data_IF_764128678696
#
_entry.id   IF_764128678696
#
_cell.length_a   1.000
_cell.length_b   1.000
_cell.length_c   1.000
_cell.angle_alpha   90.00
_cell.angle_beta   90.00
_cell.angle_gamma   90.00
#
_symmetry.space_group_name_H-M   'P 1'
#
loop_
_entity.id
_entity.type
_entity.pdbx_description
1 polymer ?
#
# COMPACT_ATOMS: atom_id res chain seq x y z
N UNK A 1 -13.35 15.83 -3.63
CA UNK A 1 -12.55 15.42 -2.33
C UNK A 1 -11.62 13.94 -2.38
N UNK A 2 -10.49 13.87 -2.46
CA UNK A 2 -9.81 12.57 -2.06
C UNK A 2 -10.57 11.68 -1.33
N UNK A 3 -9.54 10.37 -2.02
CA UNK A 3 -10.32 9.47 -1.40
C UNK A 3 -9.51 8.59 -0.33
N UNK A 4 -10.20 7.70 0.31
CA UNK A 4 -9.25 7.49 1.56
C UNK A 4 -8.55 5.81 1.36
N UNK A 5 -7.52 5.89 1.49
CA UNK A 5 -6.66 4.70 1.71
C UNK A 5 -6.17 4.17 3.06
N UNK A 6 -5.81 2.95 3.41
CA UNK A 6 -5.85 2.30 4.10
C UNK A 6 -4.37 1.92 4.31
N UNK A 7 -3.80 2.20 5.60
CA UNK A 7 -2.69 1.73 5.52
C UNK A 7 -2.32 0.74 7.36
N UNK A 8 -3.46 0.12 7.38
CA UNK A 8 -3.33 -0.59 8.55
C UNK A 8 -2.05 -1.52 9.16
N UNK A 9 -1.70 -2.18 7.86
CA UNK A 9 -0.27 -2.90 8.33
C UNK A 9 0.96 -2.01 8.58
N UNK A 10 0.51 -0.96 7.59
CA UNK A 10 2.05 0.04 7.71
C UNK A 10 1.84 1.40 8.09
N UNK A 11 1.08 1.41 9.68
CA UNK A 11 0.37 3.03 9.82
C UNK A 11 2.09 3.62 10.52
N UNK A 12 2.92 2.60 11.26
CA UNK A 12 4.02 3.74 11.76
C UNK A 12 4.81 3.78 10.65
N UNK A 13 4.91 2.98 9.11
CA UNK A 13 5.72 3.60 8.35
C UNK A 13 5.06 4.77 7.65
N UNK A 14 4.03 4.61 7.21
CA UNK A 14 3.12 5.53 7.15
C UNK A 14 3.42 7.27 7.70
N UNK A 15 3.45 7.07 8.61
CA UNK A 15 3.45 7.91 10.29
C UNK A 15 5.25 8.73 9.67
N UNK A 16 5.95 8.02 9.76
CA UNK A 16 7.58 8.28 9.64
C UNK A 16 7.74 8.78 7.98
N UNK A 17 6.85 8.56 7.42
CA UNK A 17 7.09 8.65 5.94
C UNK A 17 8.05 8.21 5.19
N UNK A 18 8.16 6.72 5.93
CA UNK A 18 9.68 5.63 5.05
C UNK A 18 8.88 4.93 4.13
N UNK A 19 7.94 4.54 4.22
CA UNK A 19 7.07 4.12 2.77
C UNK A 19 6.58 5.08 1.52
N UNK A 20 6.81 4.13 0.51
CA UNK A 20 7.08 5.26 -0.96
C UNK A 20 6.29 4.37 -1.80
N UNK A 21 5.69 3.36 -1.99
CA UNK A 21 5.29 2.20 -2.58
C UNK A 21 4.27 1.79 -1.90
N UNK A 22 3.06 0.84 -2.71
CA UNK A 22 2.20 -0.28 -1.92
C UNK A 22 1.16 -0.57 -3.23
N UNK A 23 1.29 -1.96 -2.75
CA UNK A 23 0.75 -2.94 -3.56
C UNK A 23 -0.81 -3.19 -3.10
N UNK A 24 -1.94 -3.68 -4.18
CA UNK A 24 -3.17 -3.32 -3.73
C UNK A 24 -3.88 -4.75 -4.76
N UNK A 25 -4.79 -4.79 -4.24
CA UNK A 25 -5.54 -5.21 -4.83
C UNK A 25 -6.84 -4.49 -5.25
N UNK A 26 -7.49 -4.64 -6.66
CA UNK A 26 -8.24 -3.72 -7.01
C UNK A 26 -7.77 -1.98 -7.54
N UNK A 27 -8.12 -1.18 -7.30
CA UNK A 27 -7.43 0.00 -7.42
C UNK A 27 -7.16 0.60 -8.78
N UNK A 28 -7.85 -0.23 -10.00
CA UNK A 28 -7.55 0.09 -11.05
C UNK A 28 -8.59 1.30 -11.91
N UNK A 29 -8.89 2.53 -10.68
CA UNK A 29 -9.33 3.57 -11.76
C UNK A 29 -8.48 4.31 -11.39
N UNK A 30 -7.99 4.20 -10.07
CA UNK A 30 -6.73 5.41 -9.88
C UNK A 30 -6.09 5.72 -10.71
N UNK A 31 -5.97 7.43 -10.95
CA UNK A 31 -4.73 7.71 -11.73
C UNK A 31 -3.52 8.51 -11.31
N UNK A 32 -2.56 8.79 -12.00
CA UNK A 32 -1.36 9.46 -11.51
C UNK A 32 -1.56 11.25 -10.88
N UNK A 33 -0.93 11.52 -10.30
CA UNK A 33 -1.35 12.93 -9.90
C UNK A 33 -2.70 13.11 -8.90
N UNK A 34 -3.50 11.80 -8.71
CA UNK A 34 -4.46 11.86 -7.66
C UNK A 34 -4.09 12.10 -6.52
N UNK A 35 -4.55 12.42 -5.61
CA UNK A 35 -4.64 12.96 -3.63
C UNK A 35 -5.14 12.03 -3.18
N UNK A 36 -4.59 11.17 -2.77
CA UNK A 36 -5.50 9.98 -1.25
C UNK A 36 -5.02 10.60 0.00
N UNK A 37 -6.23 10.03 0.86
CA UNK A 37 -6.36 10.62 2.15
C UNK A 37 -5.81 9.15 2.65
N UNK A 38 -4.23 9.25 3.55
CA UNK A 38 -3.48 8.31 3.83
C UNK A 38 -4.65 7.82 5.27
N UNK A 39 -5.01 6.81 5.81
CA UNK A 39 -5.96 6.45 7.05
C UNK A 39 -4.74 5.02 7.40
N UNK A 40 -5.51 5.49 8.77
CA UNK A 40 -5.14 3.92 9.93
C UNK A 40 -5.73 2.53 9.09
N UNK A 41 -7.19 3.35 8.89
CA UNK A 41 -8.31 2.04 8.62
C UNK A 41 -9.45 2.89 8.23
N UNK A 42 -10.11 2.13 7.12
CA UNK A 42 -11.24 2.94 6.43
C UNK A 42 -12.56 1.82 6.73
N UNK A 43 -12.55 0.85 7.08
CA UNK A 43 -13.30 -0.22 6.69
C UNK A 43 -13.83 -1.21 8.25
N UNK A 44 -14.75 -1.76 8.33
CA UNK A 44 -14.08 -2.40 9.79
C UNK A 44 -14.86 -2.00 11.32
N UNK A 45 -14.73 -0.31 11.24
CA UNK A 45 -15.02 0.33 12.24
C UNK A 45 -16.10 0.03 13.02
N UNK A 46 -15.58 -0.14 14.57
CA UNK A 46 -16.62 -0.33 15.70
C UNK A 46 -17.92 1.31 15.71
N UNK A 47 -18.71 1.20 15.83
CA UNK A 47 -19.50 2.42 16.06
C UNK A 47 -19.06 3.87 16.60
N UNK A 48 -18.09 3.80 17.70
CA UNK A 48 -17.60 4.66 18.55
C UNK A 48 -16.14 4.93 17.86
N UNK A 49 -15.61 4.30 16.98
CA UNK A 49 -14.57 4.64 16.16
C UNK A 49 -14.56 5.25 14.87
N UNK A 50 -13.52 6.22 14.73
CA UNK A 50 -13.34 7.52 13.59
C UNK A 50 -12.36 6.51 12.95
N UNK A 51 -12.19 7.49 11.46
CA UNK A 51 -11.15 7.22 10.59
C UNK A 51 -10.00 8.06 11.17
N UNK A 52 -8.81 7.59 11.66
CA UNK A 52 -7.77 8.09 11.76
C UNK A 52 -7.10 8.48 10.42
N UNK A 53 -6.98 9.77 10.34
CA UNK A 53 -6.27 10.27 9.22
C UNK A 53 -4.54 10.26 9.43
N UNK A 54 -3.74 9.98 8.54
CA UNK A 54 -2.34 10.16 8.53
C UNK A 54 -2.08 11.52 8.12
N UNK A 55 -2.82 11.72 6.50
CA UNK A 55 -2.31 12.56 5.80
C UNK A 55 -2.27 12.67 4.51
N UNK A 56 -2.06 13.48 3.88
CA UNK A 56 -2.41 13.89 2.54
C UNK A 56 -1.15 13.04 1.89
N UNK A 57 -1.40 12.27 0.35
CA UNK A 57 -0.48 11.46 -0.54
C UNK A 57 -0.54 12.14 -1.99
N UNK A 58 0.15 11.99 -2.85
CA UNK A 58 -0.12 12.24 -4.11
C UNK A 58 0.18 11.08 -5.14
N UNK A 59 -0.71 10.47 -5.64
CA UNK A 59 0.24 9.31 -6.49
C UNK A 59 1.11 9.83 -7.57
N UNK A 60 2.47 9.50 -7.52
CA UNK A 60 3.53 9.30 -8.37
C UNK A 60 3.32 8.55 -9.51
N UNK A 61 3.20 7.30 -9.64
CA UNK A 61 3.17 6.43 -10.63
C UNK A 61 2.66 5.03 -10.30
N UNK A 62 1.94 5.00 -11.52
CA UNK A 62 1.34 3.35 -11.23
C UNK A 62 1.42 2.46 -12.15
N UNK A 63 1.51 1.26 -12.11
CA UNK A 63 1.30 0.09 -12.68
C UNK A 63 0.77 -1.22 -12.43
N UNK A 64 0.38 -2.48 -13.12
CA UNK A 64 -0.33 -3.25 -12.71
C UNK A 64 0.82 -4.54 -13.31
N UNK A 65 1.07 -5.20 -12.30
CA UNK A 65 2.10 -6.48 -12.45
C UNK A 65 1.58 -7.50 -11.37
N UNK A 66 2.46 -9.01 -11.32
CA UNK A 66 2.06 -9.96 -10.79
C UNK A 66 2.74 -9.57 -9.54
N UNK A 67 1.99 -10.62 -8.61
CA UNK A 67 2.81 -10.02 -6.93
C UNK A 67 4.17 -10.42 -6.77
N UNK A 68 4.38 -11.84 -7.50
CA UNK A 68 5.56 -12.09 -7.23
C UNK A 68 6.51 -11.56 -8.33
N UNK A 69 6.52 -10.07 -8.81
CA UNK A 69 7.42 -9.54 -10.16
C UNK A 69 8.69 -8.76 -9.15
N UNK A 70 7.88 -8.16 -7.66
CA UNK A 70 8.54 -7.94 -6.52
C UNK A 70 9.78 -8.45 -6.39
N UNK A 71 10.11 -9.79 -6.36
CA UNK A 71 11.33 -10.62 -6.53
C UNK A 71 12.40 -10.35 -7.49
N UNK A 72 12.19 -9.66 -8.72
CA UNK A 72 12.81 -8.65 -9.57
C UNK A 72 12.96 -7.29 -8.82
N UNK A 73 13.03 -6.83 -7.90
CA UNK A 73 13.23 -5.58 -7.25
C UNK A 73 13.20 -5.68 -5.81
N UNK A 74 13.94 -6.34 -5.54
CA UNK A 74 14.49 -6.38 -4.00
C UNK A 74 14.28 -5.25 -3.18
N UNK A 75 14.94 -3.78 -3.48
CA UNK A 75 14.63 -3.06 -3.10
C UNK A 75 13.36 -2.43 -2.47
N UNK A 76 12.07 -2.97 -3.41
CA UNK A 76 10.55 -2.77 -2.87
C UNK A 76 10.05 -3.49 -1.67
N UNK A 77 11.00 -3.89 -0.75
CA UNK A 77 10.48 -4.17 0.02
C UNK A 77 10.53 -3.10 0.95
N UNK A 78 11.72 -2.10 0.91
CA UNK A 78 11.69 -1.05 1.92
C UNK A 78 11.12 -0.31 1.70
N UNK A 79 10.81 0.50 0.34
CA UNK A 79 9.84 1.12 -0.31
C UNK A 79 8.42 0.70 0.59
N UNK A 80 8.02 -0.53 0.30
CA UNK A 80 6.81 -1.29 0.99
C UNK A 80 6.70 -1.39 2.42
N UNK A 81 7.91 -0.46 3.13
CA UNK A 81 7.82 -0.20 4.12
C UNK A 81 8.29 -1.45 5.12
N UNK A 82 8.89 -2.33 4.56
CA UNK A 82 8.96 -3.60 5.00
C UNK A 82 10.79 -3.85 4.96
N UNK A 83 11.50 -3.67 5.24
CA UNK A 83 13.13 -3.40 5.29
C UNK A 83 13.97 -4.58 5.50
N UNK A 84 12.89 -5.72 6.60
CA UNK A 84 13.37 -6.95 7.36
C UNK A 84 12.80 -7.79 6.50
N UNK A 85 12.01 -7.85 5.63
CA UNK A 85 11.66 -9.23 4.49
C UNK A 85 12.66 -9.31 3.41
N UNK A 86 12.44 -10.29 3.18
CA UNK A 86 13.10 -11.00 1.81
C UNK A 86 12.10 -10.46 0.86
N UNK A 87 12.39 -10.77 -0.71
CA UNK A 87 11.33 -10.60 -1.32
C UNK A 87 9.93 -11.09 -1.01
N UNK A 88 10.33 -12.95 -1.08
CA UNK A 88 9.51 -14.09 -1.08
C UNK A 88 9.02 -13.83 0.12
N UNK A 89 9.04 -13.46 1.72
CA UNK A 89 8.41 -13.52 2.60
C UNK A 89 7.79 -12.09 2.50
N UNK A 90 8.25 -10.82 1.53
CA UNK A 90 6.71 -9.80 1.31
C UNK A 90 5.28 -10.37 0.54
N UNK A 91 6.00 -11.66 -0.25
CA UNK A 91 4.77 -11.96 -0.61
C UNK A 91 4.19 -12.90 -0.02
N UNK A 92 4.68 -13.96 0.84
CA UNK A 92 3.99 -14.59 1.62
C UNK A 92 3.10 -14.00 2.50
N UNK A 93 4.25 -12.86 3.31
CA UNK A 93 2.83 -12.14 4.23
C UNK A 93 1.93 -11.18 3.62
N UNK A 94 1.64 -10.91 1.91
CA UNK A 94 0.85 -10.34 1.25
C UNK A 94 -0.35 -10.99 1.14
N UNK A 95 -0.16 -12.55 0.78
CA UNK A 95 -1.24 -13.89 0.33
C UNK A 95 -1.56 -14.17 1.24
N UNK A 96 -0.87 -14.15 2.67
CA UNK A 96 -1.71 -14.35 3.90
C UNK A 96 -2.59 -13.45 4.53
N UNK A 97 -2.82 -11.94 4.06
CA UNK A 97 -3.27 -10.95 4.36
C UNK A 97 -4.43 -10.83 3.89
N UNK A 98 -4.02 -10.69 2.58
CA UNK A 98 -4.89 -10.55 1.25
C UNK A 98 -5.95 -11.59 0.74
N UNK A 99 -5.20 -13.03 0.99
CA UNK A 99 -6.19 -13.93 0.86
C UNK A 99 -5.79 -14.10 -0.41
N UNK A 100 -4.63 -14.41 -1.43
CA UNK A 100 -4.59 -14.64 -3.10
C UNK A 100 -3.05 -15.30 -3.01
N UNK A 101 -2.64 -15.19 -4.23
CA UNK A 101 -1.71 -16.08 -4.23
C UNK A 101 -0.50 -15.66 -5.01
N UNK A 102 0.74 -15.87 -5.03
CA UNK A 102 1.94 -15.32 -5.50
C UNK A 102 2.07 -14.63 -7.25
N UNK A 103 1.02 -15.01 -7.91
CA UNK A 103 0.65 -14.64 -8.91
C UNK A 103 -0.28 -13.86 -9.09
N UNK A 104 -0.95 -13.65 -8.06
CA UNK A 104 -2.36 -12.44 -8.76
C UNK A 104 -2.01 -11.09 -8.73
N UNK A 105 -2.36 -10.65 -9.71
CA UNK A 105 -2.49 -9.04 -10.34
C UNK A 105 -2.54 -8.16 -9.15
N UNK A 106 -1.75 -7.01 -9.52
CA UNK A 106 -1.81 -6.17 -7.76
C UNK A 106 -1.33 -4.57 -9.02
N UNK A 107 -1.80 -3.78 -7.77
CA UNK A 107 -1.81 -2.17 -8.37
C UNK A 107 -0.87 -2.07 -7.85
N UNK A 108 0.26 -1.98 -8.48
CA UNK A 108 1.34 -1.35 -7.69
C UNK A 108 1.39 0.42 -8.00
N UNK A 109 1.60 0.75 -6.19
CA UNK A 109 0.98 2.74 -6.77
C UNK A 109 2.42 2.88 -5.55
N UNK A 110 3.05 4.21 -6.78
CA UNK A 110 3.97 4.76 -6.17
C UNK A 110 3.70 6.19 -5.84
N UNK A 111 4.11 6.70 -4.40
CA UNK A 111 3.14 7.80 -3.76
C UNK A 111 4.40 9.01 -3.04
N UNK A 112 3.87 9.98 -2.87
CA UNK A 112 4.60 11.08 -2.48
C UNK A 112 3.83 11.68 -1.20
N UNK A 113 4.62 12.63 -0.08
CA UNK A 113 3.83 12.53 0.78
C UNK A 113 3.56 14.46 0.79
N UNK A 114 2.38 15.21 1.05
CA UNK A 114 2.80 16.20 0.77
C UNK A 114 2.47 17.01 1.89
#
# INVERSE_FOLDING_TARGET
>A
MPRNISFMLTTDQVKARTKTVTRRLGWKNLKEGEWLNACKKCRGLKPEEKIERIGLIVVLRISRERLDDIVNRPSDCDREGFPELTPWGFVEMFCREMKCTPDTEVTRIEFAYL
#
